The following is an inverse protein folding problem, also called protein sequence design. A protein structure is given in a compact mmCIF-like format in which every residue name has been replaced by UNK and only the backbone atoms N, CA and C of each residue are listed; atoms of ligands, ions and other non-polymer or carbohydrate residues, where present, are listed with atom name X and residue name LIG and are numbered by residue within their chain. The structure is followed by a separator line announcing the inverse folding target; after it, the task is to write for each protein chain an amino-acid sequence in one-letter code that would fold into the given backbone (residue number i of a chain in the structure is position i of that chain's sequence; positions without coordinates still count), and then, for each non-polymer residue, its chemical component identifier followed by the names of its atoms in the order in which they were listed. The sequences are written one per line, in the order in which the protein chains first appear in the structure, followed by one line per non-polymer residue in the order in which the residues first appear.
data_IF_973557468954
#
_entry.id   IF_973557468954
#
_cell.length_a   1.000
_cell.length_b   1.000
_cell.length_c   1.000
_cell.angle_alpha   90.00
_cell.angle_beta   90.00
_cell.angle_gamma   90.00
#
_symmetry.space_group_name_H-M   'P 1'
#
loop_
_entity.id
_entity.type
_entity.pdbx_description
1 polymer ?
#
# COMPACT_ATOMS: atom_id res chain seq x y z
N UNK A 1 29.09 -20.22 5.74
CA UNK A 1 27.57 -20.46 5.28
C UNK A 1 27.34 -19.63 3.92
N UNK A 2 26.53 -20.60 3.28
CA UNK A 2 26.11 -19.89 1.73
C UNK A 2 24.86 -18.62 2.03
N UNK A 3 24.93 -17.57 1.55
CA UNK A 3 23.89 -16.73 1.81
C UNK A 3 23.06 -17.26 1.13
N UNK A 4 21.91 -17.40 1.79
CA UNK A 4 20.26 -17.71 1.23
C UNK A 4 20.13 -16.84 0.21
N UNK A 5 19.47 -17.68 -1.31
CA UNK A 5 19.17 -17.00 -2.49
C UNK A 5 18.00 -16.36 -2.48
N UNK A 6 17.67 -15.16 -2.79
CA UNK A 6 16.47 -14.58 -2.68
C UNK A 6 15.69 -15.13 -3.27
N UNK A 7 15.19 -16.39 -4.50
CA UNK A 7 14.48 -17.49 -4.24
C UNK A 7 13.87 -18.06 -3.37
N UNK A 8 14.83 -18.44 -2.34
CA UNK A 8 14.49 -19.66 -1.35
C UNK A 8 13.96 -18.33 -0.53
N UNK A 9 14.55 -16.83 0.20
CA UNK A 9 14.07 -15.95 0.58
C UNK A 9 12.82 -15.95 0.52
N UNK A 10 12.56 -15.38 -0.70
CA UNK A 10 11.17 -15.38 -1.35
C UNK A 10 10.02 -16.94 -1.43
N UNK A 11 10.22 -17.86 -1.24
CA UNK A 11 9.18 -18.92 -0.68
C UNK A 11 8.80 -19.14 0.71
N UNK A 12 9.91 -18.81 1.29
CA UNK A 12 10.01 -18.38 2.59
C UNK A 12 8.71 -18.03 3.17
N UNK A 13 8.67 -16.09 2.67
CA UNK A 13 8.23 -15.06 2.99
C UNK A 13 6.64 -15.58 2.18
N UNK A 14 6.81 -16.54 1.14
CA UNK A 14 5.23 -16.73 0.96
C UNK A 14 4.55 -18.10 1.95
N UNK A 15 5.21 -18.82 1.99
CA UNK A 15 4.73 -20.10 2.97
C UNK A 15 4.34 -19.33 4.25
N UNK A 16 4.76 -18.37 4.86
CA UNK A 16 4.93 -17.47 6.10
C UNK A 16 3.27 -16.70 5.86
N UNK A 17 2.84 -16.17 4.63
CA UNK A 17 1.93 -15.95 4.14
C UNK A 17 0.76 -16.59 4.16
N UNK A 18 0.72 -18.23 3.59
CA UNK A 18 -0.27 -19.04 3.60
C UNK A 18 -0.61 -19.52 4.99
N UNK A 19 0.43 -19.57 6.03
CA UNK A 19 0.41 -19.93 7.10
C UNK A 19 -0.29 -19.01 8.20
N UNK A 20 -0.20 -18.25 7.55
CA UNK A 20 -0.70 -16.82 8.59
C UNK A 20 -1.92 -17.23 9.50
N UNK A 21 -2.71 -18.19 9.28
CA UNK A 21 -4.44 -18.30 9.97
C UNK A 21 -4.01 -19.64 10.77
N UNK A 22 -2.23 -20.14 11.31
CA UNK A 22 -2.49 -21.44 11.83
C UNK A 22 -0.88 -20.82 12.58
N UNK A 23 -0.32 -19.63 12.70
CA UNK A 23 0.78 -19.12 13.20
C UNK A 23 0.48 -18.70 14.82
N UNK A 24 1.47 -19.27 15.55
CA UNK A 24 0.65 -19.20 17.27
C UNK A 24 1.06 -17.46 17.10
N UNK A 25 0.64 -17.08 18.79
CA UNK A 25 0.83 -15.54 18.64
C UNK A 25 1.87 -15.15 19.09
N UNK A 26 3.01 -15.78 19.60
CA UNK A 26 4.04 -16.11 20.20
C UNK A 26 5.13 -15.87 19.13
N UNK A 27 4.67 -16.30 18.51
CA UNK A 27 5.84 -16.36 16.94
C UNK A 27 5.28 -15.24 15.39
N UNK A 28 4.26 -14.30 15.89
CA UNK A 28 3.36 -13.48 14.95
C UNK A 28 5.06 -12.51 15.07
N UNK A 29 4.89 -11.56 15.65
CA UNK A 29 6.12 -10.76 16.39
C UNK A 29 7.45 -10.71 15.89
N UNK A 30 8.00 -11.71 15.96
CA UNK A 30 8.81 -12.02 14.70
C UNK A 30 8.99 -12.60 13.70
N UNK A 31 7.84 -13.32 13.01
CA UNK A 31 7.49 -13.05 11.48
C UNK A 31 6.87 -11.42 11.18
N UNK A 32 6.35 -10.70 11.62
CA UNK A 32 6.11 -9.74 11.40
C UNK A 32 7.49 -9.03 10.90
N UNK A 33 8.04 -9.14 11.88
CA UNK A 33 9.38 -8.30 12.40
C UNK A 33 10.39 -8.39 11.04
N UNK A 34 10.70 -9.99 10.67
CA UNK A 34 11.45 -10.57 9.43
C UNK A 34 10.62 -10.04 8.01
N UNK A 35 8.94 -10.03 8.26
CA UNK A 35 8.90 -9.72 7.02
C UNK A 35 8.84 -8.35 6.74
N UNK A 36 8.70 -7.65 7.56
CA UNK A 36 9.33 -6.05 7.54
C UNK A 36 10.85 -5.91 7.00
N UNK A 37 11.68 -6.23 7.60
CA UNK A 37 12.74 -6.43 7.13
C UNK A 37 13.09 -7.17 5.75
N UNK A 38 12.46 -7.76 5.22
CA UNK A 38 12.78 -8.46 4.35
C UNK A 38 11.87 -7.88 3.05
N UNK A 39 10.73 -6.70 3.47
CA UNK A 39 10.31 -5.77 2.58
C UNK A 39 10.86 -4.65 1.95
N UNK A 40 11.89 -4.33 3.12
CA UNK A 40 12.78 -3.27 3.01
C UNK A 40 14.42 -3.32 2.63
N UNK A 41 14.78 -4.73 2.20
CA UNK A 41 15.96 -5.66 1.69
C UNK A 41 16.30 -5.03 0.53
N UNK A 42 17.41 -4.27 0.51
CA UNK A 42 18.10 -3.86 -0.91
C UNK A 42 18.05 -4.71 -2.01
N UNK A 43 18.56 -4.24 -3.61
CA UNK A 43 19.27 -5.03 -4.20
C UNK A 43 20.33 -5.23 -3.60
N UNK A 44 21.28 -6.91 -3.68
CA UNK A 44 22.54 -7.31 -3.78
C UNK A 44 23.17 -7.21 -4.99
N UNK A 45 24.12 -6.87 -5.33
CA UNK A 45 24.76 -6.16 -6.61
C UNK A 45 24.23 -5.95 -7.62
N UNK A 46 24.15 -6.75 -8.42
CA UNK A 46 23.14 -7.68 -9.62
C UNK A 46 21.99 -8.13 -10.04
N UNK A 47 21.84 -8.82 -8.47
CA UNK A 47 20.43 -9.88 -8.12
C UNK A 47 19.56 -9.10 -7.22
N UNK A 48 18.42 -9.01 -8.27
CA UNK A 48 16.84 -8.32 -7.72
C UNK A 48 16.66 -9.36 -6.41
N UNK A 49 16.48 -8.71 -5.67
CA UNK A 49 15.38 -8.63 -4.20
C UNK A 49 14.02 -8.78 -4.17
N UNK A 50 13.62 -8.25 -5.47
CA UNK A 50 12.35 -7.41 -5.93
C UNK A 50 11.57 -8.83 -5.46
N UNK A 51 11.77 -10.01 -5.83
CA UNK A 51 10.84 -11.36 -5.14
C UNK A 51 10.88 -11.69 -4.02
N UNK A 52 11.89 -10.85 -3.09
CA UNK A 52 11.26 -11.52 -1.58
C UNK A 52 10.53 -10.07 -0.88
N UNK A 53 10.94 -9.16 -1.50
CA UNK A 53 10.02 -7.99 -1.45
C UNK A 53 8.54 -7.77 -1.46
N UNK A 54 8.22 -8.43 -2.60
CA UNK A 54 7.05 -8.78 -3.10
C UNK A 54 6.10 -9.81 -2.31
N UNK A 55 6.87 -10.93 -2.23
CA UNK A 55 6.28 -12.36 -1.26
C UNK A 55 6.09 -11.55 0.35
N UNK A 56 6.85 -10.69 0.86
CA UNK A 56 7.14 -10.16 2.14
C UNK A 56 5.85 -9.34 2.27
N UNK A 57 5.35 -8.65 1.03
CA UNK A 57 4.34 -7.90 0.92
C UNK A 57 3.22 -8.68 0.74
N UNK A 58 2.90 -9.56 0.21
CA UNK A 58 1.73 -10.74 0.16
C UNK A 58 1.93 -11.08 1.78
N UNK A 59 2.85 -11.76 2.45
CA UNK A 59 2.46 -12.02 3.80
C UNK A 59 2.54 -11.25 5.14
N UNK A 60 2.63 -10.15 4.57
CA UNK A 60 2.34 -9.03 5.91
C UNK A 60 1.15 -8.97 5.40
N UNK A 61 0.66 -8.46 4.11
CA UNK A 61 -1.68 -8.94 4.27
C UNK A 61 -1.79 -9.48 4.74
N UNK A 62 -1.75 -10.75 4.24
CA UNK A 62 -2.10 -11.96 5.28
C UNK A 62 -2.22 -11.80 6.33
N UNK A 63 -0.60 -11.48 7.47
CA UNK A 63 -1.03 -11.48 8.87
C UNK A 63 -1.75 -10.76 9.12
N UNK A 64 -1.97 -9.05 8.68
CA UNK A 64 -2.67 -8.37 8.99
C UNK A 64 -4.27 -8.72 8.94
N UNK A 65 -4.56 -8.99 7.81
CA UNK A 65 -5.98 -9.62 7.09
C UNK A 65 -6.87 -10.88 8.23
N UNK A 66 -5.54 -11.74 8.88
CA UNK A 66 -6.32 -12.58 9.76
C UNK A 66 -6.28 -12.12 11.55
N UNK A 67 -5.82 -10.90 11.25
CA UNK A 67 -6.26 -9.40 13.10
C UNK A 67 -4.95 -9.84 13.44
N UNK A 68 -3.80 -10.29 13.45
CA UNK A 68 -2.69 -9.65 14.05
C UNK A 68 -2.06 -8.09 13.52
N UNK A 69 -2.18 -7.59 14.90
CA UNK A 69 -1.86 -5.95 15.09
C UNK A 69 -0.87 -6.10 15.67
N UNK A 70 0.21 -5.20 14.66
CA UNK A 70 1.57 -5.16 15.42
C UNK A 70 1.49 -4.09 16.14
N UNK A 71 2.24 -3.90 17.33
CA UNK A 71 2.85 -2.64 18.44
C UNK A 71 2.97 -2.00 17.36
N UNK A 72 3.64 -1.19 16.80
CA UNK A 72 4.43 -0.09 15.45
C UNK A 72 4.05 -0.30 14.43
N UNK A 73 2.74 0.55 14.03
CA UNK A 73 2.53 0.49 12.79
C UNK A 73 3.13 1.73 12.37
N UNK A 74 4.02 2.29 12.54
CA UNK A 74 5.10 3.31 11.83
C UNK A 74 5.78 3.44 10.91
N UNK A 75 6.75 2.17 11.22
CA UNK A 75 7.62 1.77 10.36
C UNK A 75 6.82 1.22 9.26
N UNK A 76 5.82 0.15 9.26
CA UNK A 76 5.43 -0.85 8.10
C UNK A 76 4.37 0.48 7.22
N UNK A 77 4.03 1.30 7.33
CA UNK A 77 3.74 2.88 6.57
C UNK A 77 4.61 3.85 5.92
N UNK A 78 6.15 3.66 6.51
CA UNK A 78 7.13 4.26 6.27
C UNK A 78 7.40 3.23 5.02
N UNK A 79 7.92 1.97 5.51
CA UNK A 79 8.00 0.82 4.11
C UNK A 79 7.24 0.96 2.88
N UNK A 80 6.08 1.23 3.51
CA UNK A 80 5.16 0.94 1.95
C UNK A 80 4.71 2.05 1.36
N UNK A 81 5.19 3.28 2.17
CA UNK A 81 4.93 4.73 1.17
C UNK A 81 6.97 4.83 0.48
N UNK A 82 7.89 4.56 1.08
CA UNK A 82 9.32 3.95 0.37
C UNK A 82 8.90 3.36 -0.76
N UNK A 83 8.19 2.28 -0.71
CA UNK A 83 8.42 1.05 -2.09
C UNK A 83 7.13 1.53 -2.94
N UNK A 84 6.37 2.82 -2.73
CA UNK A 84 5.75 3.52 -3.47
C UNK A 84 6.65 4.39 -4.56
N UNK A 85 7.98 4.94 -4.21
CA UNK A 85 8.69 5.21 -4.85
C UNK A 85 9.59 4.98 -5.38
N UNK A 86 9.47 3.49 -5.62
CA UNK A 86 10.13 2.86 -6.55
C UNK A 86 9.65 2.91 -8.23
N UNK A 87 10.94 3.34 -9.22
CA UNK A 87 10.70 3.21 -10.25
C UNK A 87 9.82 2.10 -11.17
N UNK A 88 9.88 0.64 -10.19
CA UNK A 88 8.69 -0.01 -10.71
C UNK A 88 7.71 0.08 -10.78
N UNK A 89 7.19 0.04 -11.67
CA UNK A 89 5.40 0.03 -11.27
C UNK A 89 4.71 -0.98 -10.92
N UNK A 90 5.00 -1.87 -11.21
CA UNK A 90 4.78 -3.44 -10.10
C UNK A 90 5.02 -3.27 -8.69
N UNK A 91 6.28 -3.09 -8.58
CA UNK A 91 6.41 -2.41 -7.07
C UNK A 91 5.91 -1.60 -6.20
N UNK A 92 5.36 -0.62 -6.66
CA UNK A 92 4.57 0.54 -6.70
C UNK A 92 3.31 0.03 -6.21
N UNK A 93 2.65 -0.61 -6.75
CA UNK A 93 1.21 -1.23 -6.85
C UNK A 93 1.69 -2.38 -5.91
N UNK A 94 2.09 -3.14 -5.27
CA UNK A 94 2.14 -3.95 -4.74
C UNK A 94 2.13 -3.06 -2.80
N UNK A 95 3.12 -1.85 -2.96
CA UNK A 95 3.25 -1.31 -1.70
C UNK A 95 2.06 -0.60 -1.22
N UNK A 96 1.78 0.10 -2.18
CA UNK A 96 0.32 0.58 -2.30
C UNK A 96 -0.70 -0.34 -1.98
N UNK A 97 -0.94 -1.21 -2.30
CA UNK A 97 -1.81 -2.13 -1.89
C UNK A 97 -1.63 -2.91 -0.45
N UNK A 98 0.10 -2.84 -0.30
CA UNK A 98 -0.40 -3.49 1.51
C UNK A 98 -0.04 -1.76 2.38
N UNK A 99 -0.43 -1.22 2.03
CA UNK A 99 -0.54 0.60 2.68
C UNK A 99 -1.95 0.39 2.72
N UNK A 100 -3.02 0.13 1.71
CA UNK A 100 -4.39 0.11 1.93
C UNK A 100 -4.44 -1.06 2.73
N UNK A 101 -4.05 -2.29 2.75
CA UNK A 101 -4.35 -3.44 3.70
C UNK A 101 -4.15 -3.02 5.11
N UNK A 102 -3.26 -2.54 5.56
CA UNK A 102 -2.61 -1.74 6.80
C UNK A 102 -3.19 -0.78 7.49
N UNK A 103 -4.01 0.41 6.14
CA UNK A 103 -4.58 1.16 6.68
C UNK A 103 -5.99 0.40 7.01
N UNK A 104 -6.46 -0.45 6.66
CA UNK A 104 -7.72 -0.84 6.90
C UNK A 104 -7.55 -2.15 8.12
N UNK A 105 -7.05 -2.76 8.39
CA UNK A 105 -6.33 -3.66 9.56
C UNK A 105 -6.33 -2.79 10.55
N UNK A 106 -5.91 -1.41 10.75
CA UNK A 106 -5.31 -0.83 11.52
C UNK A 106 -5.97 0.31 11.82
N UNK A 107 -7.64 0.49 11.39
CA UNK A 107 -8.30 1.42 12.01
C UNK A 107 -7.58 2.94 12.47
N UNK A 108 -8.34 2.80 14.54
CA UNK A 108 -7.48 3.72 15.16
C UNK A 108 -6.24 3.85 15.28
N UNK A 109 -5.73 2.85 15.36
CA UNK A 109 -4.16 2.87 15.11
C UNK A 109 -3.19 3.74 14.33
N UNK A 110 -3.97 3.34 13.39
CA UNK A 110 -3.04 4.40 11.58
C UNK A 110 -3.74 5.87 11.96
N UNK A 111 -5.30 5.77 12.13
CA UNK A 111 -5.47 7.24 12.32
C UNK A 111 -4.70 8.67 12.50
N UNK A 112 -3.84 8.44 13.38
CA UNK A 112 -2.82 10.06 13.92
C UNK A 112 -1.81 9.94 12.51
N UNK A 113 -1.44 8.79 11.86
CA UNK A 113 -0.61 9.07 10.49
C UNK A 113 -1.39 8.81 9.39
N UNK A 114 -2.72 9.03 8.91
CA UNK A 114 -3.43 9.13 8.11
C UNK A 114 -3.18 10.88 7.33
N UNK A 115 -2.48 11.49 7.79
CA UNK A 115 -2.09 12.84 7.10
C UNK A 115 -0.85 12.99 6.38
N UNK A 116 -0.51 12.37 7.34
CA UNK A 116 1.42 12.09 6.74
C UNK A 116 1.22 11.41 5.29
N UNK A 117 0.63 10.12 5.64
CA UNK A 117 0.55 9.33 5.06
C UNK A 117 -0.13 9.79 3.37
N UNK A 118 -1.71 10.27 3.43
CA UNK A 118 -2.21 11.12 2.05
C UNK A 118 -0.48 12.03 1.82
N UNK A 119 -0.45 12.92 2.49
CA UNK A 119 0.37 14.11 2.07
C UNK A 119 2.01 13.45 1.07
N UNK A 120 2.25 12.34 1.38
CA UNK A 120 3.19 11.20 0.84
C UNK A 120 2.58 10.96 -0.38
N UNK A 121 1.40 10.13 0.00
CA UNK A 121 0.85 9.48 -1.75
C UNK A 121 0.75 10.61 -2.50
N UNK A 122 0.00 11.92 -2.11
CA UNK A 122 -0.20 12.77 -3.41
C UNK A 122 0.61 13.44 -3.43
N UNK A 123 1.95 13.61 -2.84
CA UNK A 123 3.18 13.85 -3.67
C UNK A 123 3.66 12.90 -4.43
N UNK A 124 3.23 11.64 -4.61
CA UNK A 124 3.77 10.82 -5.61
C UNK A 124 3.05 10.69 -6.43
N UNK A 125 1.59 10.89 -6.27
CA UNK A 125 0.64 10.55 -7.67
C UNK A 125 0.84 11.81 -8.64
N UNK A 126 1.22 13.07 -8.01
CA UNK A 126 1.25 14.21 -8.45
C UNK A 126 2.55 14.67 -9.19
N UNK A 127 3.64 13.43 -9.33
CA UNK A 127 4.44 13.79 -10.65
C UNK A 127 3.99 12.76 -11.50
N UNK A 128 2.97 11.91 -11.39
CA UNK A 128 2.12 11.27 -12.97
C UNK A 128 1.65 11.88 -13.37
N UNK A 129 0.83 13.04 -12.62
CA UNK A 129 -0.16 13.61 -13.51
C UNK A 129 0.40 14.43 -14.54
N UNK A 130 0.15 14.52 -15.39
CA UNK A 130 0.01 14.96 -16.72
C UNK A 130 -0.19 16.83 -16.35
N UNK A 131 0.97 17.65 -16.78
CA UNK A 131 0.74 19.25 -16.20
C UNK A 131 -0.59 19.77 -17.45
N UNK A 132 -0.11 19.11 -18.21
CA UNK A 132 -2.12 19.52 -19.39
C UNK A 132 -2.71 17.65 -19.54
N UNK A 133 -3.68 18.69 -18.17
CA UNK A 133 -4.93 17.20 -18.54
C UNK A 133 -5.19 17.28 -20.23
N UNK A 134 -5.23 16.37 -20.99
CA UNK A 134 -6.21 16.10 -22.19
C UNK A 134 -7.16 16.63 -21.89
N UNK A 135 -8.18 17.13 -22.21
CA UNK A 135 -9.95 17.16 -21.59
C UNK A 135 -10.18 15.97 -21.51
N UNK A 136 -10.78 15.79 -20.34
CA UNK A 136 -11.09 14.44 -19.78
C UNK A 136 -12.02 13.69 -20.76
N UNK A 137 -11.99 12.59 -21.23
CA UNK A 137 -12.67 12.08 -22.41
C UNK A 137 -14.18 12.50 -21.55
N UNK A 138 -14.92 13.38 -22.04
CA UNK A 138 -16.44 13.73 -20.86
C UNK A 138 -17.12 13.00 -21.66
N UNK A 139 -17.68 12.12 -20.87
CA UNK A 139 -19.06 11.43 -21.02
C UNK A 139 -19.80 11.89 -21.52
N UNK A 140 -19.69 12.35 -22.92
CA UNK A 140 -20.81 13.42 -23.83
C UNK A 140 -22.29 12.56 -23.00
N UNK A 141 -22.95 13.61 -22.10
CA UNK A 141 -24.05 13.38 -21.59
C UNK A 141 -24.88 13.68 -22.75
N UNK A 142 -25.51 13.23 -23.87
CA UNK A 142 -26.46 12.89 -24.10
C UNK A 142 -27.91 13.55 -23.59
N UNK A 143 -27.29 15.61 -23.43
CA UNK A 143 -28.32 16.36 -22.61
C UNK A 143 -29.36 16.06 -23.35
N UNK A 144 -29.87 14.80 -23.69
CA UNK A 144 -32.05 15.61 -23.93
C UNK A 144 -31.88 16.65 -23.03
N UNK A 145 -32.02 18.31 -23.54
CA UNK A 145 -32.81 19.13 -22.88
C UNK A 145 -33.73 18.57 -21.26
N UNK A 146 -32.98 19.31 -20.04
CA UNK A 146 -34.00 19.86 -19.48
C UNK A 146 -33.85 20.67 -18.83
N UNK A 147 -34.53 21.87 -18.87
CA UNK A 147 -34.58 23.66 -19.00
C UNK A 147 -34.01 24.04 -17.49
N UNK A 148 -33.34 24.80 -17.61
CA UNK A 148 -32.72 25.70 -16.40
C UNK A 148 -33.69 26.25 -15.85
N UNK A 149 -34.89 25.81 -14.99
CA UNK A 149 -35.53 26.35 -13.96
C UNK A 149 -34.62 27.53 -13.18
N UNK A 150 -33.97 28.25 -12.93
CA UNK A 150 -34.03 29.75 -12.46
C UNK A 150 -34.97 29.70 -10.60
N UNK A 151 -34.29 29.41 -10.00
CA UNK A 151 -35.23 29.57 -8.41
C UNK A 151 -33.76 30.29 -7.71
N UNK A 152 -33.70 31.38 -7.42
CA UNK A 152 -33.23 32.23 -5.90
C UNK A 152 -33.87 33.38 -6.26
N UNK A 153 -34.70 34.08 -6.26
CA UNK A 153 -35.00 35.62 -5.91
C UNK A 153 -36.54 35.12 -5.10
N UNK A 154 -36.73 35.26 -3.73
CA UNK A 154 -37.95 35.72 -3.07
C UNK A 154 -37.34 36.37 -2.06
N UNK A 155 -37.25 37.79 -1.53
CA UNK A 155 -37.19 38.12 -0.42
C UNK A 155 -38.02 37.83 0.73
N UNK A 156 -37.93 38.74 2.06
CA UNK A 156 -38.88 39.25 2.99
C UNK A 156 -38.94 37.94 4.28
N UNK A 157 -37.82 39.05 5.60
CA UNK A 157 -38.15 39.86 5.91
C UNK A 157 -37.08 41.08 5.98
#
# INVERSE_FOLDING_TARGET
MVAPTPYVLANANWLLGELATCLPEDLCEEVYNALLKALLAPNAGDVSWRPVRVSAAGALSSLLQDGYKPSEWLPLLQATVAGARMPEENEATISLQLLATAAEAGEDFVAPHVPAITAAVQGEISKHIPPHPEPWPQVRSKGSRCSFLSIDSLSIS
#
